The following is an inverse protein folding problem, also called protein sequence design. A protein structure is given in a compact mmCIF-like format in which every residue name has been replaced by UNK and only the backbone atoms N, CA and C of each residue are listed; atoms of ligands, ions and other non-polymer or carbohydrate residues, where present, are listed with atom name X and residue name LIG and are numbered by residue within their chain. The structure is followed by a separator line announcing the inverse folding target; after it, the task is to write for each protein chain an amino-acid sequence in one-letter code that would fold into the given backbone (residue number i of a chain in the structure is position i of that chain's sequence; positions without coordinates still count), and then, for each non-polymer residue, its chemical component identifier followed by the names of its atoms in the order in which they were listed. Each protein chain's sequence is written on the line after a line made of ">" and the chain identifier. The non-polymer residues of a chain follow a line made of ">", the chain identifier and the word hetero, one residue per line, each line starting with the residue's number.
data_IF_753039257289
#
_entry.id   IF_753039257289
#
_cell.length_a   1.000
_cell.length_b   1.000
_cell.length_c   1.000
_cell.angle_alpha   90.00
_cell.angle_beta   90.00
_cell.angle_gamma   90.00
#
_symmetry.space_group_name_H-M   'P 1'
#
loop_
_entity.id
_entity.type
_entity.pdbx_description
1 polymer ?
#
# COMPACT_ATOMS: atom_id res chain seq x y z
N UNK A 1 18.64 -3.71 -17.85
CA UNK A 1 16.79 -3.69 -18.13
C UNK A 1 16.87 -1.75 -17.83
N UNK A 2 17.84 -0.98 -18.21
CA UNK A 2 17.26 0.29 -18.04
C UNK A 2 17.37 0.92 -19.91
N UNK A 3 17.99 -0.37 -20.30
CA UNK A 3 18.26 0.11 -22.01
C UNK A 3 17.18 -0.26 -22.88
N UNK A 4 15.57 -0.81 -21.92
CA UNK A 4 14.79 -1.34 -22.46
C UNK A 4 13.94 -0.34 -23.45
N UNK A 5 14.57 0.91 -24.40
CA UNK A 5 13.50 2.07 -24.76
C UNK A 5 11.93 2.19 -24.25
N UNK A 6 11.74 1.86 -23.46
CA UNK A 6 9.74 1.93 -23.15
C UNK A 6 9.40 3.17 -23.04
N UNK A 7 10.41 4.19 -22.64
CA UNK A 7 10.53 5.39 -22.38
C UNK A 7 9.35 6.22 -23.92
N UNK A 8 10.21 5.49 -24.66
CA UNK A 8 9.73 6.33 -26.37
C UNK A 8 8.41 5.44 -26.73
N UNK A 9 8.17 4.56 -26.33
CA UNK A 9 6.79 4.05 -26.66
C UNK A 9 6.02 4.68 -26.59
N UNK A 10 4.83 5.10 -27.30
CA UNK A 10 3.84 6.00 -27.02
C UNK A 10 2.79 5.07 -26.78
N UNK A 11 2.88 3.38 -26.12
CA UNK A 11 1.62 3.25 -25.59
C UNK A 11 1.97 2.98 -23.99
N UNK A 12 1.21 3.06 -23.13
CA UNK A 12 1.03 3.62 -21.62
C UNK A 12 -0.17 4.43 -21.47
N UNK A 13 -0.59 4.90 -20.13
CA UNK A 13 -1.46 5.64 -19.11
C UNK A 13 -0.91 6.91 -19.70
N UNK A 14 -1.87 7.83 -20.15
CA UNK A 14 -1.89 9.27 -20.43
C UNK A 14 -1.75 9.96 -19.29
N UNK A 15 -1.36 10.75 -18.22
CA UNK A 15 -1.60 11.20 -16.90
C UNK A 15 -0.68 12.38 -17.20
N UNK A 16 -1.74 13.45 -17.05
CA UNK A 16 -0.68 14.90 -16.79
C UNK A 16 0.26 15.50 -17.61
N UNK A 17 0.04 14.76 -19.09
CA UNK A 17 0.93 15.16 -20.21
C UNK A 17 2.20 14.37 -20.29
N UNK A 18 2.18 13.37 -18.83
CA UNK A 18 3.11 12.16 -19.32
C UNK A 18 3.10 10.66 -19.75
N UNK A 19 3.60 10.03 -20.39
CA UNK A 19 3.10 8.78 -20.86
C UNK A 19 4.21 7.89 -19.79
N UNK A 20 2.89 6.92 -19.03
CA UNK A 20 3.39 5.89 -17.96
C UNK A 20 3.26 4.50 -18.49
N UNK A 21 4.06 3.86 -18.65
CA UNK A 21 4.28 2.55 -19.25
C UNK A 21 4.45 1.40 -18.22
N UNK A 22 5.64 2.09 -17.29
CA UNK A 22 5.87 1.14 -16.48
C UNK A 22 6.53 1.49 -15.27
N UNK A 23 6.82 0.48 -14.30
CA UNK A 23 7.15 0.70 -12.94
C UNK A 23 8.27 -0.24 -12.64
N UNK A 24 9.17 0.39 -12.22
CA UNK A 24 10.11 -0.59 -11.92
C UNK A 24 10.89 -0.39 -11.04
N UNK A 25 11.12 -1.70 -9.99
CA UNK A 25 11.89 -1.56 -8.84
C UNK A 25 12.41 -3.29 -8.75
N UNK A 26 13.69 -2.93 -8.80
CA UNK A 26 14.77 -4.23 -8.65
C UNK A 26 14.66 -5.09 -10.09
N UNK A 27 14.07 -6.45 -9.16
CA UNK A 27 13.81 -7.30 -10.75
C UNK A 27 12.21 -6.97 -11.01
N UNK A 28 11.23 -6.43 -10.05
CA UNK A 28 10.53 -6.41 -10.43
C UNK A 28 9.39 -5.07 -11.46
N UNK A 29 9.00 -5.36 -12.50
CA UNK A 29 8.69 -4.41 -13.25
C UNK A 29 6.84 -4.98 -13.23
N UNK A 30 6.46 -3.58 -13.18
CA UNK A 30 5.05 -3.91 -13.27
C UNK A 30 4.35 -3.18 -14.96
N UNK A 31 4.34 -3.42 -16.01
CA UNK A 31 4.11 -2.44 -17.43
C UNK A 31 2.41 -2.18 -17.19
N UNK A 32 2.00 -0.86 -17.91
CA UNK A 32 0.79 -0.21 -17.80
C UNK A 32 0.33 0.26 -19.21
N UNK A 33 -0.86 -0.23 -19.85
CA UNK A 33 -1.34 0.37 -21.24
C UNK A 33 -2.96 0.69 -20.88
N UNK A 34 -3.41 1.80 -21.76
CA UNK A 34 -5.10 1.63 -21.71
C UNK A 34 -5.46 0.35 -22.17
N UNK A 35 -5.02 -0.63 -23.45
CA UNK A 35 -5.28 -1.32 -24.18
C UNK A 35 -4.82 -2.93 -24.12
N UNK A 36 -5.32 -3.79 -24.27
CA UNK A 36 -4.64 -5.09 -24.18
C UNK A 36 -3.92 -5.00 -25.32
N UNK A 37 -3.60 -4.47 -26.81
CA UNK A 37 -2.95 -4.81 -27.77
C UNK A 37 -1.26 -3.79 -27.13
N UNK A 38 -1.91 -2.98 -26.14
CA UNK A 38 -0.52 -1.97 -26.41
C UNK A 38 0.01 -2.32 -25.16
N UNK A 39 -0.31 -3.16 -23.99
CA UNK A 39 0.11 -4.34 -22.84
C UNK A 39 1.20 -5.59 -23.60
N UNK A 40 0.39 -5.97 -24.38
CA UNK A 40 0.91 -6.75 -25.37
C UNK A 40 2.37 -6.70 -26.32
N UNK A 41 2.43 -5.45 -26.92
CA UNK A 41 3.24 -4.71 -27.54
C UNK A 41 5.05 -4.48 -26.60
N UNK A 42 3.78 -3.79 -24.99
CA UNK A 42 5.00 -3.73 -24.24
C UNK A 42 5.92 -4.80 -23.82
N UNK A 43 4.95 -6.01 -23.52
CA UNK A 43 5.93 -7.13 -23.12
C UNK A 43 6.31 -8.16 -24.24
N UNK A 44 6.27 -8.07 -25.48
CA UNK A 44 6.83 -8.23 -25.95
C UNK A 44 8.41 -8.04 -26.47
N UNK A 45 8.42 -6.53 -26.53
CA UNK A 45 9.79 -5.35 -25.72
C UNK A 45 10.76 -5.62 -24.99
N UNK A 46 9.81 -5.65 -23.37
CA UNK A 46 10.38 -6.49 -22.57
C UNK A 46 11.01 -7.61 -22.51
N UNK A 47 10.56 -8.54 -23.32
CA UNK A 47 10.97 -9.79 -23.68
C UNK A 47 12.32 -9.62 -24.50
N UNK A 48 11.81 -9.91 -25.35
CA UNK A 48 13.12 -9.11 -26.66
C UNK A 48 14.61 -8.38 -26.48
N UNK A 49 14.08 -7.65 -25.14
CA UNK A 49 15.30 -6.91 -24.55
C UNK A 49 15.83 -7.67 -23.35
N UNK A 50 15.36 -8.63 -22.57
CA UNK A 50 15.77 -9.36 -21.62
C UNK A 50 16.43 -10.63 -22.54
N UNK A 51 15.88 -11.17 -23.31
CA UNK A 51 16.37 -12.27 -24.04
C UNK A 51 18.15 -11.74 -24.80
N UNK A 52 18.62 -10.63 -24.99
CA UNK A 52 19.48 -9.89 -25.23
C UNK A 52 20.45 -10.09 -24.25
N UNK A 53 19.93 -10.01 -22.90
CA UNK A 53 21.29 -10.06 -22.14
C UNK A 53 20.95 -11.28 -21.38
N UNK A 54 20.51 -12.37 -21.60
CA UNK A 54 20.09 -13.45 -21.36
C UNK A 54 19.66 -13.55 -19.87
N UNK A 55 18.14 -12.70 -19.68
CA UNK A 55 17.77 -12.66 -18.86
C UNK A 55 15.94 -13.53 -19.32
N UNK A 56 15.49 -14.81 -18.70
CA UNK A 56 14.39 -14.91 -19.12
C UNK A 56 13.16 -14.65 -18.02
N UNK A 57 11.98 -14.17 -18.81
CA UNK A 57 11.46 -13.83 -17.97
C UNK A 57 10.16 -15.02 -17.68
N UNK A 58 10.00 -14.85 -16.40
CA UNK A 58 8.86 -16.22 -15.69
C UNK A 58 7.64 -15.81 -15.97
N UNK A 59 7.01 -16.57 -17.05
CA UNK A 59 5.72 -16.57 -16.85
C UNK A 59 4.81 -16.98 -16.00
N UNK A 60 4.95 -17.84 -15.38
CA UNK A 60 4.23 -18.50 -14.54
C UNK A 60 4.03 -17.30 -13.33
N UNK A 61 4.73 -16.33 -12.65
CA UNK A 61 5.05 -15.36 -11.97
C UNK A 61 4.29 -14.07 -12.41
N UNK A 62 3.63 -14.13 -13.77
CA UNK A 62 3.22 -13.37 -14.21
C UNK A 62 1.86 -12.84 -14.01
N UNK A 63 0.98 -11.84 -14.16
CA UNK A 63 0.13 -11.49 -13.64
C UNK A 63 -0.51 -10.64 -14.20
N UNK A 64 -2.12 -10.58 -14.81
CA UNK A 64 -2.75 -9.43 -15.07
C UNK A 64 -3.89 -8.69 -14.23
N UNK A 65 -3.81 -7.32 -14.11
CA UNK A 65 -4.92 -6.99 -13.59
C UNK A 65 -5.96 -5.85 -14.83
N UNK A 66 -6.69 -6.09 -14.55
CA UNK A 66 -7.87 -5.08 -15.43
C UNK A 66 -8.96 -4.10 -14.67
N UNK A 67 -9.02 -2.76 -15.02
CA UNK A 67 -10.26 -2.34 -14.61
C UNK A 67 -12.00 -2.79 -15.60
N UNK A 68 -11.36 -3.78 -16.06
CA UNK A 68 -12.73 -4.49 -17.03
C UNK A 68 -12.77 -5.51 -16.81
N UNK A 69 -13.50 -6.33 -17.70
CA UNK A 69 -13.81 -7.87 -17.66
C UNK A 69 -12.89 -8.60 -18.80
N UNK A 70 -11.46 -8.75 -18.58
CA UNK A 70 -10.69 -9.52 -19.42
C UNK A 70 -11.23 -11.15 -18.93
N UNK A 71 -11.40 -11.81 -19.70
CA UNK A 71 -11.99 -13.40 -20.24
C UNK A 71 -10.72 -14.43 -19.82
N UNK A 72 -9.82 -14.18 -20.70
CA UNK A 72 -8.55 -15.15 -20.94
C UNK A 72 -7.38 -14.11 -21.51
N UNK A 73 -5.83 -14.21 -21.22
CA UNK A 73 -4.80 -13.58 -21.49
C UNK A 73 -3.84 -14.74 -22.50
N UNK A 74 -3.95 -14.62 -23.48
CA UNK A 74 -2.48 -16.20 -23.73
C UNK A 74 -1.44 -15.00 -24.18
N UNK A 75 -0.20 -15.35 -23.55
CA UNK A 75 1.05 -14.71 -24.30
C UNK A 75 2.12 -16.02 -24.63
N UNK A 76 2.29 -16.16 -25.95
CA UNK A 76 3.11 -17.39 -26.46
C UNK A 76 2.23 -19.08 -26.46
N UNK A 77 1.41 -18.99 -26.35
CA UNK A 77 0.51 -19.96 -26.17
C UNK A 77 0.20 -20.74 -25.10
N UNK A 78 0.78 -19.73 -23.67
CA UNK A 78 0.43 -19.74 -22.65
C UNK A 78 -0.44 -18.83 -21.72
N UNK A 79 -1.32 -19.89 -20.81
CA UNK A 79 -2.66 -18.65 -20.46
C UNK A 79 -1.80 -17.63 -19.67
N UNK A 80 -1.92 -16.70 -19.12
CA UNK A 80 -1.40 -15.80 -17.86
C UNK A 80 -2.74 -15.23 -17.09
N UNK A 81 -2.34 -15.53 -15.72
CA UNK A 81 -3.69 -15.45 -15.07
C UNK A 81 -3.72 -14.26 -14.42
N UNK A 82 -5.44 -13.90 -14.78
CA UNK A 82 -5.82 -12.52 -14.30
C UNK A 82 -6.58 -12.48 -13.04
N UNK A 83 -6.06 -11.33 -12.20
CA UNK A 83 -6.22 -11.34 -10.94
C UNK A 83 -7.18 -9.98 -10.56
N UNK A 84 -8.07 -10.20 -9.15
CA UNK A 84 -8.07 -9.10 -8.97
C UNK A 84 -7.56 -7.74 -8.16
N UNK A 85 -6.30 -8.28 -7.45
CA UNK A 85 -5.47 -7.78 -6.98
C UNK A 85 -3.96 -8.48 -6.78
N UNK A 86 -2.70 -7.72 -6.78
CA UNK A 86 -1.64 -8.29 -6.43
C UNK A 86 -0.83 -7.46 -5.30
N UNK A 87 0.51 -8.37 -5.17
CA UNK A 87 1.35 -7.49 -4.03
C UNK A 87 2.60 -6.98 -5.18
N UNK A 88 2.46 -6.12 -5.03
CA UNK A 88 3.48 -4.82 -5.23
C UNK A 88 4.29 -4.09 -4.66
N UNK A 89 5.73 -4.67 -4.14
CA UNK A 89 7.17 -3.59 -3.37
C UNK A 89 6.35 -4.35 -1.77
N UNK A 90 5.54 -5.37 -1.26
CA UNK A 90 5.14 -5.86 -0.19
C UNK A 90 3.65 -5.14 -0.07
N UNK A 91 2.91 -3.93 -1.01
CA UNK A 91 1.81 -3.75 -0.60
C UNK A 91 0.59 -4.38 -1.81
N UNK A 92 -0.47 -4.61 -1.44
CA UNK A 92 -1.58 -5.03 -2.02
C UNK A 92 -2.27 -4.45 -3.18
N UNK A 93 -2.20 -4.11 -4.16
CA UNK A 93 -3.05 -3.30 -5.42
C UNK A 93 -3.81 -3.86 -5.91
N UNK A 94 -5.36 -3.20 -5.83
CA UNK A 94 -6.18 -3.42 -6.40
C UNK A 94 -6.84 -3.07 -7.60
N UNK A 95 -7.84 -3.96 -8.32
CA UNK A 95 -8.14 -3.08 -9.61
C UNK A 95 -8.97 -1.91 -9.18
N UNK A 96 -9.80 -1.87 -8.42
CA UNK A 96 -10.63 -0.65 -8.16
C UNK A 96 -9.84 0.36 -7.62
N UNK A 97 -8.63 0.24 -6.97
CA UNK A 97 -7.92 1.30 -6.21
C UNK A 97 -8.30 1.97 -4.90
N UNK A 98 -9.24 0.57 -4.09
CA UNK A 98 -9.44 0.63 -2.96
C UNK A 98 -8.35 0.25 -2.03
N UNK A 99 -8.11 0.92 -1.41
CA UNK A 99 -7.02 0.89 -0.01
C UNK A 99 -8.00 0.20 1.46
N UNK A 100 -8.77 0.18 1.30
CA UNK A 100 -9.42 -0.84 2.45
C UNK A 100 -8.70 -2.34 2.78
N UNK A 101 -8.93 -3.18 1.91
CA UNK A 101 -8.05 -4.66 1.69
C UNK A 101 -6.65 -4.92 2.36
N UNK A 102 -5.68 -3.28 1.90
CA UNK A 102 -4.47 -3.76 2.44
C UNK A 102 -4.40 -3.08 3.81
N UNK A 103 -5.02 -2.20 4.05
CA UNK A 103 -5.66 -1.82 5.44
C UNK A 103 -5.52 -2.64 6.46
N UNK A 104 -6.65 -3.46 5.96
CA UNK A 104 -7.04 -4.76 6.68
C UNK A 104 -5.79 -5.80 6.82
N UNK A 105 -5.31 -6.30 5.72
CA UNK A 105 -4.01 -6.95 5.86
C UNK A 105 -3.21 -6.74 6.44
N UNK A 106 -2.49 -5.51 6.36
CA UNK A 106 -1.43 -4.64 7.45
C UNK A 106 -2.19 -4.67 8.83
N UNK A 107 -3.22 -4.82 9.25
CA UNK A 107 -3.89 -5.07 10.80
C UNK A 107 -3.46 -6.42 10.72
N UNK A 108 -3.98 -7.72 10.21
CA UNK A 108 -3.67 -8.62 10.41
C UNK A 108 -2.34 -9.38 10.50
N UNK A 109 -1.64 -8.21 9.62
CA UNK A 109 0.22 -8.91 10.22
C UNK A 109 0.59 -8.17 11.02
N UNK A 110 0.38 -7.38 11.68
CA UNK A 110 0.44 -6.74 13.07
C UNK A 110 -0.23 -7.28 14.14
N UNK A 111 -1.53 -8.06 14.04
CA UNK A 111 -1.79 -9.10 15.03
C UNK A 111 -1.00 -10.12 15.04
N UNK A 112 -0.68 -11.01 14.06
CA UNK A 112 0.37 -11.96 13.97
C UNK A 112 1.56 -11.29 14.69
N UNK A 113 2.70 -10.19 14.28
CA UNK A 113 3.37 -9.89 14.99
C UNK A 113 3.34 -9.36 16.37
N UNK A 114 2.20 -9.28 17.15
CA UNK A 114 1.68 -9.00 18.46
C UNK A 114 1.65 -10.22 19.35
N UNK A 115 1.36 -11.59 18.21
CA UNK A 115 1.10 -12.37 18.67
C UNK A 115 2.48 -13.00 19.19
N UNK A 116 3.25 -13.18 18.18
CA UNK A 116 4.74 -13.80 18.09
C UNK A 116 5.10 -13.29 19.40
N UNK A 117 5.18 -11.81 19.67
CA UNK A 117 5.51 -11.33 21.12
C UNK A 117 5.59 -11.36 21.95
N UNK A 118 4.14 -12.72 21.93
CA UNK A 118 3.44 -12.69 23.57
C UNK A 118 4.22 -13.31 24.64
N UNK A 119 5.62 -14.07 24.04
CA UNK A 119 6.10 -14.74 25.23
C UNK A 119 7.06 -13.69 25.92
N UNK A 120 7.09 -12.48 25.18
CA UNK A 120 8.18 -11.38 25.73
C UNK A 120 7.05 -10.79 26.42
N UNK A 121 6.17 -10.18 26.31
CA UNK A 121 5.07 -9.75 26.78
C UNK A 121 4.68 -10.33 27.99
N UNK A 122 4.88 -11.35 28.27
CA UNK A 122 4.29 -12.26 29.23
C UNK A 122 5.39 -12.52 30.56
N UNK A 123 6.73 -11.84 29.46
CA UNK A 123 7.90 -12.02 31.10
C UNK A 123 7.37 -10.71 32.13
N UNK A 124 7.83 -11.04 33.59
CA UNK A 124 7.52 -10.30 34.49
C UNK A 124 9.23 -9.45 34.39
N UNK A 125 10.05 -9.73 34.12
CA UNK A 125 11.39 -8.96 34.37
C UNK A 125 11.65 -7.96 33.07
N UNK A 126 10.35 -8.05 32.45
CA UNK A 126 10.65 -6.68 31.26
C UNK A 126 9.35 -5.34 31.85
N UNK A 127 9.63 -4.29 32.03
CA UNK A 127 8.61 -3.34 32.74
C UNK A 127 7.68 -2.77 31.28
N UNK A 128 6.63 -2.14 32.06
CA UNK A 128 5.63 -1.97 31.20
C UNK A 128 6.40 -0.79 30.02
N UNK A 129 7.15 0.12 30.12
CA UNK A 129 7.90 1.08 29.49
C UNK A 129 8.32 0.40 27.94
N UNK A 130 8.58 -0.66 28.82
CA UNK A 130 10.02 -1.05 27.55
C UNK A 130 9.16 -2.13 26.27
N UNK A 131 8.16 -2.80 27.04
CA UNK A 131 7.00 -3.49 26.46
C UNK A 131 6.28 -2.41 25.35
N UNK A 132 5.89 -1.29 25.53
CA UNK A 132 5.03 -0.55 25.21
C UNK A 132 6.20 0.44 23.84
N UNK A 133 7.40 0.36 24.39
CA UNK A 133 8.32 0.96 23.08
C UNK A 133 8.51 -0.44 21.70
N UNK A 134 8.39 -1.89 22.54
CA UNK A 134 8.59 -2.51 21.63
C UNK A 134 7.15 -3.40 20.55
N UNK A 135 6.01 -2.88 20.78
CA UNK A 135 5.08 -2.42 20.19
C UNK A 135 4.90 -1.25 19.73
N UNK A 136 5.60 -0.22 19.79
CA UNK A 136 6.05 0.64 18.55
C UNK A 136 7.10 0.82 17.59
N UNK A 137 7.86 -0.26 18.32
CA UNK A 137 8.78 -0.60 17.34
C UNK A 137 8.69 -1.33 16.27
N UNK A 138 8.02 -2.51 16.75
CA UNK A 138 8.00 -3.99 15.86
C UNK A 138 6.62 -3.71 15.23
N UNK A 139 5.66 -3.76 16.24
CA UNK A 139 3.95 -3.89 15.86
C UNK A 139 3.68 -2.69 14.78
N UNK A 140 3.67 -1.49 15.31
CA UNK A 140 3.24 -0.46 14.54
C UNK A 140 3.59 -0.21 13.45
N UNK A 141 5.02 -0.20 12.80
CA UNK A 141 5.95 -0.07 11.01
C UNK A 141 5.16 -1.16 10.25
N UNK A 142 4.66 -2.33 10.85
CA UNK A 142 4.00 -3.22 9.76
C UNK A 142 2.64 -2.94 9.68
N UNK A 143 1.48 -2.12 10.26
CA UNK A 143 0.67 -1.71 10.29
C UNK A 143 0.76 -0.40 10.05
N UNK A 144 1.66 0.60 9.92
CA UNK A 144 1.64 2.00 8.76
C UNK A 144 2.72 2.03 7.37
N UNK A 145 2.76 0.38 7.39
CA UNK A 145 3.74 0.47 5.97
C UNK A 145 2.87 1.01 4.65
N UNK A 146 3.68 1.66 3.85
CA UNK A 146 3.21 2.24 2.78
C UNK A 146 1.53 3.39 3.27
N UNK A 147 1.12 3.41 4.14
CA UNK A 147 0.20 4.44 4.62
C UNK A 147 0.15 5.94 4.21
N UNK A 148 1.44 6.20 3.88
CA UNK A 148 1.66 7.79 3.85
C UNK A 148 1.32 8.14 1.83
N UNK A 149 1.07 7.31 1.44
CA UNK A 149 0.55 7.36 -0.03
C UNK A 149 -0.64 7.03 -0.12
N UNK A 150 -1.55 6.30 0.62
CA UNK A 150 -3.00 5.62 1.12
C UNK A 150 -4.13 6.91 1.16
N UNK A 151 -4.86 6.79 0.76
CA UNK A 151 -6.50 7.37 1.18
C UNK A 151 -7.05 6.56 2.38
N UNK A 152 -7.36 7.28 3.42
CA UNK A 152 -7.47 6.16 5.04
C UNK A 152 -8.64 7.01 4.88
N UNK A 153 -9.95 6.55 4.99
CA UNK A 153 -11.35 6.75 5.15
C UNK A 153 -11.39 6.65 6.73
N UNK A 154 -12.89 7.43 6.96
CA UNK A 154 -13.06 7.28 8.68
C UNK A 154 -13.28 5.67 9.32
N UNK A 155 -14.01 4.95 8.50
CA UNK A 155 -13.89 3.78 8.77
C UNK A 155 -12.56 3.26 9.22
N UNK A 156 -11.61 3.27 8.56
CA UNK A 156 -10.35 2.67 8.29
C UNK A 156 -9.82 3.32 10.16
N UNK A 157 -9.71 4.61 10.24
CA UNK A 157 -8.86 5.36 11.33
C UNK A 157 -9.53 4.36 12.14
N UNK A 158 -10.97 4.50 12.20
CA UNK A 158 -11.85 3.87 13.50
C UNK A 158 -10.85 2.03 13.83
N UNK A 159 -11.20 1.13 12.68
CA UNK A 159 -10.30 -0.01 12.74
C UNK A 159 -8.57 0.00 13.35
N UNK A 160 -8.07 1.03 13.13
CA UNK A 160 -6.68 1.09 13.47
C UNK A 160 -7.00 1.76 14.79
N UNK A 161 -7.40 2.23 15.51
CA UNK A 161 -8.16 2.77 16.55
C UNK A 161 -8.28 1.84 17.24
N UNK A 162 -9.02 0.59 16.64
CA UNK A 162 -9.83 -0.57 17.67
C UNK A 162 -8.47 -1.69 17.86
N UNK A 163 -7.71 -1.50 16.72
CA UNK A 163 -6.32 -2.19 17.01
C UNK A 163 -5.44 -1.92 17.83
N UNK A 164 -5.12 -0.71 17.81
CA UNK A 164 -4.41 0.09 18.85
C UNK A 164 -5.06 -0.47 20.13
N UNK A 165 -5.70 -0.49 20.79
CA UNK A 165 -6.56 -0.44 21.87
C UNK A 165 -6.41 -1.90 22.11
N UNK A 166 -6.95 -3.33 21.22
CA UNK A 166 -6.44 -4.25 21.17
C UNK A 166 -5.05 -4.51 21.63
N UNK A 167 -3.88 -3.77 21.05
CA UNK A 167 -2.41 -4.10 21.32
C UNK A 167 -2.53 -3.95 22.83
N UNK A 168 -2.97 -2.87 23.58
CA UNK A 168 -2.79 -2.35 24.87
C UNK A 168 -3.31 -2.91 25.63
N UNK A 169 -4.54 -3.72 25.15
CA UNK A 169 -5.37 -4.36 26.13
C UNK A 169 -4.68 -5.77 26.80
N UNK A 170 -3.98 -6.22 25.41
CA UNK A 170 -3.59 -7.36 25.14
C UNK A 170 -1.90 -7.12 26.06
N UNK A 171 -1.21 -6.31 25.93
CA UNK A 171 -0.14 -6.13 26.72
C UNK A 171 -0.53 -5.96 28.15
N UNK A 172 -1.79 -5.45 28.55
CA UNK A 172 -2.18 -4.93 29.94
C UNK A 172 -2.58 -6.26 30.20
N UNK A 173 -3.28 -7.83 29.65
CA UNK A 173 -3.64 -8.70 29.85
C UNK A 173 -5.45 -8.10 30.10
N UNK A 174 -5.64 -7.13 29.97
CA UNK A 174 -7.01 -6.92 30.00
C UNK A 174 -8.37 -7.50 29.25
N UNK A 175 -8.89 -8.27 29.39
CA UNK A 175 -9.33 -8.90 28.70
C UNK A 175 -10.88 -7.73 28.45
N UNK A 176 -11.16 -7.87 26.86
CA UNK A 176 -12.52 -7.01 26.56
C UNK A 176 -13.67 -7.11 27.73
N UNK A 177 -13.69 -7.94 28.22
CA UNK A 177 -15.18 -8.16 29.06
C UNK A 177 -14.70 -7.42 30.54
N UNK A 178 -13.73 -7.47 31.02
CA UNK A 178 -13.14 -6.51 31.79
C UNK A 178 -14.02 -5.01 31.68
N UNK A 179 -15.15 -4.75 31.98
CA UNK A 179 -15.49 -3.61 32.11
C UNK A 179 -14.80 -1.96 32.56
N UNK A 180 -13.32 -2.28 31.91
CA UNK A 180 -12.54 -0.91 31.96
C UNK A 180 -12.85 0.09 30.87
N UNK A 181 -12.85 1.24 30.91
CA UNK A 181 -12.82 2.21 29.50
C UNK A 181 -11.65 2.06 28.83
N UNK A 182 -11.58 2.89 27.74
CA UNK A 182 -10.69 2.63 26.72
C UNK A 182 -9.85 3.76 27.17
N UNK A 183 -9.74 4.63 27.93
CA UNK A 183 -9.23 6.12 28.82
C UNK A 183 -8.30 5.58 30.01
N UNK A 184 -9.08 4.56 30.67
CA UNK A 184 -8.16 3.63 31.63
C UNK A 184 -7.14 3.14 31.23
N UNK A 185 -7.31 2.45 29.85
CA UNK A 185 -6.06 1.34 29.33
C UNK A 185 -4.99 2.55 29.21
N UNK A 186 -5.41 3.32 28.17
CA UNK A 186 -4.33 4.75 27.69
C UNK A 186 -3.87 5.58 28.74
N UNK A 187 -4.75 5.73 29.72
CA UNK A 187 -3.82 6.54 30.66
C UNK A 187 -2.86 5.71 31.64
N UNK A 188 -2.91 4.39 31.45
CA UNK A 188 -2.09 3.50 32.03
C UNK A 188 -0.98 2.75 31.58
N UNK A 189 -1.25 3.17 30.16
CA UNK A 189 -0.20 2.62 29.14
C UNK A 189 0.67 3.93 28.78
N UNK A 190 -0.11 5.20 28.62
CA UNK A 190 0.86 5.94 28.70
C UNK A 190 1.48 6.42 26.93
N UNK A 191 0.79 6.49 25.61
CA UNK A 191 1.72 5.73 24.86
C UNK A 191 2.52 7.07 24.15
N UNK A 192 2.10 8.34 24.62
CA UNK A 192 2.25 9.64 23.71
C UNK A 192 1.70 9.59 22.60
N UNK A 193 2.54 9.56 21.44
CA UNK A 193 1.75 9.29 20.02
C UNK A 193 0.50 8.12 19.98
N UNK A 194 -0.44 8.44 19.35
CA UNK A 194 -1.50 7.05 19.01
C UNK A 194 -0.75 6.79 17.63
N UNK A 195 -1.37 5.45 17.15
CA UNK A 195 -0.99 4.83 16.06
C UNK A 195 -1.32 5.99 14.83
N UNK A 196 -2.76 6.37 15.04
CA UNK A 196 -3.50 7.65 13.64
C UNK A 196 -2.74 8.49 14.09
N UNK A 197 -2.30 9.39 15.17
CA UNK A 197 -0.80 10.04 14.81
C UNK A 197 0.20 10.07 14.52
N UNK A 198 0.97 8.87 14.17
CA UNK A 198 1.88 7.96 13.72
C UNK A 198 1.60 8.36 12.23
N UNK A 199 0.24 7.67 11.99
CA UNK A 199 -0.02 7.63 10.62
C UNK A 199 -0.20 9.22 10.06
N UNK A 200 -0.64 10.29 10.29
CA UNK A 200 -1.09 11.34 10.36
C UNK A 200 0.26 12.27 10.36
N UNK A 201 1.46 11.97 11.09
CA UNK A 201 3.11 12.19 11.12
C UNK A 201 4.01 11.93 9.40
N UNK A 202 3.71 10.39 9.14
CA UNK A 202 4.42 10.27 7.81
C UNK A 202 3.73 10.56 6.54
N UNK A 203 2.63 10.91 6.90
CA UNK A 203 1.80 11.51 5.89
C UNK A 203 1.91 13.01 5.59
N UNK A 204 2.10 13.73 6.69
CA UNK A 204 2.89 14.84 6.33
C UNK A 204 4.33 14.90 6.30
N UNK A 205 5.03 14.29 6.51
CA UNK A 205 6.31 13.83 6.13
C UNK A 205 6.40 14.32 4.73
N UNK A 206 5.73 12.96 4.24
CA UNK A 206 5.40 12.64 2.98
C UNK A 206 4.92 14.00 2.15
N UNK A 207 3.92 14.51 2.68
CA UNK A 207 3.23 15.83 2.01
C UNK A 207 4.92 16.85 1.52
N UNK A 208 5.89 17.05 2.77
CA UNK A 208 6.32 17.83 2.78
C UNK A 208 7.40 17.80 1.70
N UNK A 209 8.02 16.25 1.63
CA UNK A 209 9.18 15.78 0.73
C UNK A 209 7.92 16.04 -0.74
N UNK A 210 7.21 15.45 -1.36
CA UNK A 210 6.54 15.94 -2.56
C UNK A 210 6.40 17.61 -2.76
N UNK A 211 6.27 18.72 -1.41
CA UNK A 211 6.51 19.82 -2.28
C UNK A 211 7.60 20.26 -2.31
N UNK A 212 8.33 19.71 -2.06
CA UNK A 212 10.11 20.15 -2.36
C UNK A 212 10.53 19.49 -3.58
N UNK A 213 10.16 18.70 -4.03
CA UNK A 213 9.96 18.33 -5.67
C UNK A 213 9.41 18.98 -6.86
N UNK A 214 9.97 19.61 -7.59
CA UNK A 214 9.75 20.42 -8.55
C UNK A 214 9.08 19.21 -10.17
N UNK A 215 8.38 19.33 -10.42
CA UNK A 215 7.80 18.82 -11.50
C UNK A 215 7.68 17.02 -11.34
N UNK A 216 7.33 16.53 -10.04
CA UNK A 216 7.32 14.98 -10.01
C UNK A 216 5.59 14.27 -10.12
N UNK A 217 6.15 13.52 -10.79
CA UNK A 217 4.26 12.36 -11.01
C UNK A 217 3.52 12.46 -9.92
N UNK A 218 4.60 12.27 -8.78
CA UNK A 218 3.65 11.94 -7.71
C UNK A 218 3.27 12.94 -7.17
N UNK A 219 3.52 14.00 -7.24
CA UNK A 219 2.96 15.61 -6.88
C UNK A 219 1.80 15.74 -7.43
N UNK A 220 1.81 15.68 -9.14
CA UNK A 220 0.59 16.21 -9.27
C UNK A 220 -0.49 14.73 -9.47
N UNK A 221 -0.17 13.63 -8.92
CA UNK A 221 -1.29 12.59 -8.95
C UNK A 221 -1.64 12.73 -7.79
N UNK A 222 -1.15 13.09 -5.91
CA UNK A 222 -1.55 13.59 -4.94
C UNK A 222 -2.56 14.63 -4.87
N UNK A 223 -1.76 15.66 -5.94
CA UNK A 223 -2.54 16.93 -5.65
C UNK A 223 -3.95 16.90 -6.44
N UNK A 224 -4.23 15.91 -7.26
CA UNK A 224 -5.25 15.78 -8.04
C UNK A 224 -5.67 16.58 -9.05
N UNK A 225 -4.03 16.68 -9.97
CA UNK A 225 -3.96 17.52 -11.51
C UNK A 225 -4.17 17.09 -12.13
N UNK A 226 -5.03 15.79 -12.40
CA UNK A 226 -5.60 14.74 -13.20
C UNK A 226 -6.65 15.30 -14.05
N UNK A 227 -6.44 15.84 -15.01
CA UNK A 227 -7.73 16.26 -16.10
C UNK A 227 -8.45 15.13 -15.86
N UNK A 228 -9.95 14.75 -16.45
CA UNK A 228 -10.74 13.81 -16.84
C UNK A 228 -11.84 14.35 -16.94
N UNK A 229 -13.30 13.74 -17.46
CA UNK A 229 -14.51 14.02 -17.06
C UNK A 229 -14.82 13.57 -15.78
N UNK A 230 -16.06 14.10 -14.93
CA UNK A 230 -16.25 13.92 -13.90
C UNK A 230 -17.38 12.58 -14.07
N UNK A 231 -16.86 11.26 -13.17
CA UNK A 231 -17.95 10.42 -13.60
C UNK A 231 -19.11 11.03 -12.45
N UNK A 232 -20.49 10.65 -12.79
CA UNK A 232 -21.60 11.06 -11.97
C UNK A 232 -21.45 9.53 -10.85
N UNK A 233 -21.78 10.01 -9.66
CA UNK A 233 -21.53 9.11 -8.71
C UNK A 233 -20.91 10.38 -7.37
N UNK A 234 -20.96 9.41 -6.51
CA UNK A 234 -20.50 10.02 -4.96
C UNK A 234 -18.71 10.05 -5.42
N UNK A 235 -18.10 11.17 -5.21
CA UNK A 235 -16.69 12.02 -5.27
C UNK A 235 -16.01 11.19 -4.42
N UNK A 236 -14.97 10.47 -5.15
CA UNK A 236 -13.58 9.48 -4.36
C UNK A 236 -12.98 10.67 -3.35
N UNK A 237 -13.10 9.98 -1.82
CA UNK A 237 -11.99 10.94 -1.04
C UNK A 237 -10.76 11.16 -1.82
N UNK A 238 -10.46 12.31 -1.59
CA UNK A 238 -8.88 12.68 -2.42
C UNK A 238 -8.00 12.04 -0.88
N UNK A 239 -6.41 12.09 -1.39
CA UNK A 239 -5.32 11.93 -0.37
C UNK A 239 -5.07 13.03 0.37
N UNK A 240 -5.45 14.03 0.10
CA UNK A 240 -5.30 15.59 0.44
C UNK A 240 -6.66 15.61 2.08
N UNK A 241 -8.00 15.09 1.66
CA UNK A 241 -8.80 15.01 2.30
C UNK A 241 -8.68 14.56 4.04
N UNK A 242 -7.72 13.33 3.49
CA UNK A 242 -6.78 12.77 4.87
C UNK A 242 -6.17 13.44 5.95
N UNK A 243 -5.51 14.77 5.48
CA UNK A 243 -4.63 15.49 6.02
C UNK A 243 -5.34 17.04 6.18
N UNK A 244 -6.18 17.99 5.92
CA UNK A 244 -6.75 18.69 6.44
C UNK A 244 -8.35 18.35 7.38
N UNK A 245 -8.83 17.58 7.37
CA UNK A 245 -9.95 17.09 8.33
C UNK A 245 -9.00 16.57 9.70
#
# INVERSE_FOLDING_TARGET
>A
MQNAMLEEAQAGIQNAGRNINNLRYADDITLMAESEKELKSLLMKVKEESEKVGLNLNIQKRKIMASGSITSWEIDRETVETVSDFIFVGSKVTADGECSPEIKRCLLLGRKVMTNLDSIFKSRDITLPTKVCLVKAMVFPVVVYGCESRTVKKAECRRIDAFELWCWRRLLRVPWTARRSNQSILEKVSPGISLEGMLLKLKLQYFGYLMRRVDSLEKTLMLGGIGGRRRRGRQRMRWLDGITD
#
